data_IF_645976128598
#
_entry.id   IF_645976128598
#
_cell.length_a   1.000
_cell.length_b   1.000
_cell.length_c   1.000
_cell.angle_alpha   90.00
_cell.angle_beta   90.00
_cell.angle_gamma   90.00
#
_symmetry.space_group_name_H-M   'P 1'
#
loop_
_entity.id
_entity.type
_entity.pdbx_description
1 polymer ?
#
# COMPACT_ATOMS: atom_id res chain seq x y z
N UNK A 1 16.92 7.38 0.67
CA UNK A 1 14.97 6.34 0.94
C UNK A 1 15.49 5.53 2.00
N UNK A 2 15.03 5.46 2.85
CA UNK A 2 15.10 4.26 3.94
C UNK A 2 13.49 3.56 3.44
N UNK A 3 13.61 2.37 3.78
CA UNK A 3 12.36 1.06 3.54
C UNK A 3 12.53 0.34 4.94
N UNK A 4 11.25 -0.12 5.56
CA UNK A 4 11.40 -0.85 6.34
C UNK A 4 9.73 -1.90 6.36
N UNK A 5 10.20 -3.11 6.37
CA UNK A 5 9.01 -4.15 5.95
C UNK A 5 8.55 -4.82 7.10
N UNK A 6 7.06 -4.71 7.28
CA UNK A 6 6.39 -5.66 8.45
C UNK A 6 5.65 -6.30 8.28
N UNK A 7 6.39 -7.47 8.35
CA UNK A 7 5.55 -8.62 8.24
C UNK A 7 5.25 -9.67 9.24
N UNK A 8 3.84 -10.53 9.54
CA UNK A 8 3.40 -11.24 10.46
C UNK A 8 4.08 -12.11 11.78
N UNK A 9 4.63 -12.71 12.01
CA UNK A 9 3.95 -13.99 11.50
C UNK A 9 2.79 -15.12 11.46
N UNK A 10 2.27 -15.67 11.49
CA UNK A 10 1.48 -17.06 12.04
C UNK A 10 2.58 -18.27 12.35
N UNK A 11 2.04 -18.62 13.70
CA UNK A 11 2.63 -20.16 14.54
C UNK A 11 2.72 -21.15 13.60
N UNK A 12 2.06 -21.10 12.31
CA UNK A 12 1.64 -22.31 11.41
C UNK A 12 2.84 -22.66 10.70
N UNK A 13 3.65 -22.13 10.26
CA UNK A 13 4.81 -21.98 9.24
C UNK A 13 4.68 -21.99 7.64
N UNK A 14 3.34 -21.18 7.68
CA UNK A 14 2.58 -20.09 6.81
C UNK A 14 3.28 -18.45 6.45
N UNK A 15 4.00 -18.34 5.54
CA UNK A 15 4.61 -16.80 5.46
C UNK A 15 3.14 -16.32 5.70
N UNK A 16 2.77 -14.84 5.91
CA UNK A 16 1.64 -13.83 5.76
C UNK A 16 1.86 -13.66 4.84
N UNK A 17 1.06 -13.60 3.80
CA UNK A 17 0.96 -12.66 2.27
C UNK A 17 0.80 -11.25 2.70
N UNK A 18 0.66 -10.81 3.52
CA UNK A 18 0.17 -9.57 3.88
C UNK A 18 1.20 -8.51 4.44
N UNK A 19 2.36 -8.20 3.39
CA UNK A 19 3.40 -7.11 4.44
C UNK A 19 2.47 -5.55 3.85
N UNK A 20 3.43 -4.84 5.56
CA UNK A 20 2.83 -3.26 5.49
C UNK A 20 4.59 -3.04 5.28
N UNK A 21 4.49 -2.08 4.57
CA UNK A 21 5.78 -0.73 4.09
C UNK A 21 5.99 0.63 4.40
N UNK A 22 6.92 0.61 5.76
CA UNK A 22 7.14 2.11 6.20
C UNK A 22 8.08 2.82 4.75
N UNK A 23 7.83 3.93 4.12
CA UNK A 23 8.64 4.04 2.96
C UNK A 23 8.90 5.66 3.19
N UNK A 24 10.31 6.16 3.66
CA UNK A 24 10.65 7.68 3.69
C UNK A 24 12.07 7.64 2.66
N UNK A 25 11.16 8.66 2.02
CA UNK A 25 11.29 9.39 0.91
C UNK A 25 11.86 11.36 1.27
N UNK A 26 13.23 11.65 0.64
CA UNK A 26 13.07 12.81 1.33
C UNK A 26 12.21 13.79 1.27
N UNK A 27 11.12 13.40 0.50
CA UNK A 27 10.01 14.57 0.23
C UNK A 27 8.97 13.96 0.67
N UNK A 28 8.79 12.97 1.17
CA UNK A 28 7.22 12.34 1.82
C UNK A 28 7.87 10.84 2.89
N UNK A 29 6.83 10.34 3.89
CA UNK A 29 7.10 9.32 4.81
C UNK A 29 5.34 8.70 4.22
N UNK A 30 5.47 7.67 3.95
CA UNK A 30 3.93 6.82 3.72
C UNK A 30 4.08 5.44 4.42
N UNK A 31 2.86 4.59 4.60
CA UNK A 31 2.90 3.81 4.70
C UNK A 31 2.06 3.02 3.72
N UNK A 32 2.07 1.77 3.11
CA UNK A 32 1.55 1.13 1.70
C UNK A 32 1.43 -0.22 2.90
N UNK A 33 0.03 -0.33 2.60
CA UNK A 33 -0.47 -1.38 3.54
C UNK A 33 -1.26 -2.21 2.06
N UNK A 34 -1.04 -3.88 2.62
CA UNK A 34 -0.97 -4.62 0.83
C UNK A 34 -2.77 -4.86 1.50
N UNK A 35 -2.80 -5.48 3.22
CA UNK A 35 -4.10 -6.05 3.51
C UNK A 35 -4.34 -5.81 4.85
N UNK A 36 -3.80 -5.61 5.86
CA UNK A 36 -3.60 -5.38 6.64
C UNK A 36 -2.55 -4.84 7.57
N UNK A 37 -2.30 -4.04 8.60
CA UNK A 37 -1.22 -3.78 9.79
C UNK A 37 -0.89 -4.64 10.98
N UNK A 38 -1.45 -5.82 10.88
CA UNK A 38 -1.16 -6.38 12.17
C UNK A 38 0.22 -6.86 12.78
N UNK A 39 1.02 -7.20 11.58
CA UNK A 39 2.52 -7.26 11.70
C UNK A 39 3.20 -5.56 12.31
N UNK A 40 2.57 -4.79 11.85
CA UNK A 40 3.43 -3.24 12.26
C UNK A 40 2.43 -2.67 13.54
N UNK A 41 1.15 -3.38 13.99
CA UNK A 41 0.74 -3.87 15.17
C UNK A 41 1.65 -4.22 16.49
N UNK A 42 1.76 -5.11 16.00
CA UNK A 42 2.63 -6.32 16.52
C UNK A 42 4.15 -5.59 17.39
N UNK A 43 4.88 -4.91 16.16
CA UNK A 43 5.94 -4.35 16.39
C UNK A 43 5.85 -2.45 16.46
N UNK A 44 4.52 -1.91 17.22
CA UNK A 44 4.39 -0.78 17.19
C UNK A 44 5.51 0.51 18.04
N UNK A 45 6.25 -0.48 19.39
CA UNK A 45 7.11 0.19 20.00
C UNK A 45 8.46 0.75 19.23
N UNK A 46 8.80 0.13 17.75
CA UNK A 46 10.02 0.48 17.22
C UNK A 46 9.47 1.30 16.46
N UNK A 47 8.32 1.65 15.30
CA UNK A 47 7.80 2.32 14.76
C UNK A 47 7.14 3.93 15.04
N UNK A 48 6.31 3.77 16.54
CA UNK A 48 5.49 4.40 16.86
C UNK A 48 6.38 6.14 16.92
N UNK A 49 7.66 6.73 17.10
CA UNK A 49 8.22 7.51 16.96
C UNK A 49 8.19 8.32 15.74
N UNK A 50 8.18 7.45 14.50
CA UNK A 50 8.30 7.40 13.32
C UNK A 50 6.77 8.42 12.45
N UNK A 51 5.67 7.34 12.97
CA UNK A 51 4.51 7.35 13.00
C UNK A 51 3.61 9.22 12.49
N UNK A 52 4.22 9.39 14.00
CA UNK A 52 3.63 10.88 13.73
C UNK A 52 3.56 11.70 12.78
N UNK A 53 5.06 11.08 12.35
CA UNK A 53 5.33 11.90 11.23
C UNK A 53 5.11 11.81 9.51
N UNK A 54 4.48 10.52 9.79
CA UNK A 54 3.24 10.06 8.37
C UNK A 54 2.61 10.98 8.06
N UNK A 55 2.73 10.99 6.55
CA UNK A 55 2.05 11.90 5.64
C UNK A 55 1.32 11.41 4.33
N UNK A 56 1.30 10.37 4.57
CA UNK A 56 0.10 9.44 3.69
C UNK A 56 -0.08 8.11 3.84
N UNK A 57 -0.94 7.86 4.14
CA UNK A 57 -1.16 6.09 4.24
C UNK A 57 -2.22 5.94 2.95
N UNK A 58 -1.79 4.50 2.68
CA UNK A 58 -2.24 3.91 1.41
C UNK A 58 -2.71 2.53 1.76
N UNK A 59 -4.31 2.12 1.86
CA UNK A 59 -4.71 1.43 1.93
C UNK A 59 -5.35 0.65 0.63
N UNK A 60 -4.13 -0.40 0.42
CA UNK A 60 -4.75 -1.03 -1.09
C UNK A 60 -6.00 -1.64 -1.10
N UNK A 61 -6.29 -1.96 -2.49
CA UNK A 61 -7.38 -2.85 -2.90
C UNK A 61 -7.74 -4.41 -2.41
N UNK A 62 -6.87 -4.48 -1.56
CA UNK A 62 -6.52 -5.75 -1.19
C UNK A 62 -6.86 -5.49 0.33
N UNK A 63 -7.46 -4.58 1.04
CA UNK A 63 -7.23 -4.13 2.16
C UNK A 63 -8.55 -4.61 3.12
N UNK A 64 -8.31 -6.03 3.85
CA UNK A 64 -9.79 -6.64 4.57
C UNK A 64 -10.69 -6.02 5.22
N UNK A 65 -10.26 -4.83 6.34
CA UNK A 65 -10.90 -3.92 7.06
C UNK A 65 -10.50 -2.82 7.28
N UNK A 66 -10.61 -1.96 6.38
CA UNK A 66 -10.33 -0.45 6.29
C UNK A 66 -10.64 0.53 7.24
N UNK A 67 -11.69 0.04 7.83
CA UNK A 67 -12.25 1.06 8.84
C UNK A 67 -11.10 0.67 10.26
N UNK A 68 -11.38 -0.29 10.30
CA UNK A 68 -10.02 -0.74 11.85
C UNK A 68 -8.96 -0.31 10.67
N UNK A 69 -8.18 -0.40 10.10
CA UNK A 69 -7.03 0.35 9.75
C UNK A 69 -7.22 2.19 9.40
N UNK A 70 -7.78 2.62 9.09
CA UNK A 70 -8.58 3.54 9.32
C UNK A 70 -8.54 4.60 10.55
N UNK A 71 -9.32 3.72 11.90
CA UNK A 71 -9.70 4.31 13.33
C UNK A 71 -7.65 3.91 14.07
N UNK A 72 -7.33 3.23 13.77
CA UNK A 72 -6.20 2.88 14.35
C UNK A 72 -5.13 3.83 13.39
N UNK A 73 -5.40 4.51 12.46
CA UNK A 73 -3.83 5.08 11.75
C UNK A 73 -4.29 6.81 12.22
N UNK A 74 -5.48 6.70 12.36
CA UNK A 74 -6.23 8.01 12.62
C UNK A 74 -5.93 8.60 14.09
N UNK A 75 -5.46 7.99 15.05
CA UNK A 75 -4.60 8.43 16.07
C UNK A 75 -3.21 8.28 16.23
N UNK A 76 -2.39 7.66 15.59
CA UNK A 76 -1.00 7.00 15.39
C UNK A 76 -0.45 7.98 14.47
N UNK A 77 -1.02 8.59 13.37
CA UNK A 77 -0.51 9.33 12.40
C UNK A 77 -1.58 10.13 11.99
N UNK A 78 -1.45 11.23 13.47
CA UNK A 78 -2.85 12.54 12.94
C UNK A 78 -3.01 13.43 12.00
N UNK A 79 -1.70 13.46 10.74
CA UNK A 79 -1.97 14.35 9.93
C UNK A 79 -1.66 13.41 8.58
N UNK A 80 -1.64 12.32 8.64
CA UNK A 80 -1.91 11.76 7.34
C UNK A 80 -3.07 11.66 6.63
N UNK A 81 -2.87 12.03 5.06
CA UNK A 81 -3.74 11.21 4.38
C UNK A 81 -3.77 10.44 3.69
N UNK A 82 -5.31 10.26 3.66
CA UNK A 82 -5.71 8.23 3.30
C UNK A 82 -5.92 8.23 1.88
N UNK A 83 -5.42 7.17 1.16
CA UNK A 83 -5.81 6.67 0.04
C UNK A 83 -6.34 5.09 -0.36
N UNK A 84 -7.54 5.37 -0.76
CA UNK A 84 -8.43 3.91 -0.63
C UNK A 84 -9.13 3.57 -2.05
N UNK A 85 -9.04 2.86 -2.18
CA UNK A 85 -9.47 1.96 -3.64
C UNK A 85 -10.99 2.88 -3.59
N UNK A 86 -11.41 3.19 -5.12
CA UNK A 86 -12.91 3.76 -5.11
C UNK A 86 -13.91 2.54 -5.30
N UNK A 87 -14.55 1.70 -4.35
CA UNK A 87 -15.54 0.43 -4.69
C UNK A 87 -16.61 1.35 -5.07
N UNK A 88 -17.52 0.74 -6.30
CA UNK A 88 -19.02 1.44 -7.13
C UNK A 88 -19.62 1.40 -5.90
N UNK A 89 -19.98 1.09 -5.01
CA UNK A 89 -20.75 0.99 -4.13
C UNK A 89 -21.13 1.95 -3.03
N UNK A 90 -21.95 3.08 -2.96
CA UNK A 90 -21.90 3.93 -1.80
C UNK A 90 -22.16 3.52 -0.31
N UNK A 91 -22.39 1.98 -0.46
CA UNK A 91 -22.68 1.27 0.64
C UNK A 91 -21.55 1.07 1.65
N UNK A 92 -20.66 1.11 0.53
CA UNK A 92 -19.06 0.84 1.55
C UNK A 92 -18.73 1.80 2.08
N UNK A 93 -18.92 3.30 1.43
CA UNK A 93 -18.88 4.85 1.75
C UNK A 93 -19.50 4.90 2.97
N UNK A 94 -20.60 4.44 2.92
CA UNK A 94 -21.63 4.42 4.69
C UNK A 94 -21.32 3.67 5.37
N UNK A 95 -20.79 2.29 5.25
CA UNK A 95 -20.40 1.43 6.07
C UNK A 95 -19.10 1.61 6.68
N UNK A 96 -18.31 2.49 5.46
CA UNK A 96 -16.92 3.28 6.71
C UNK A 96 -17.53 4.41 7.61
N UNK A 97 -17.92 5.07 6.70
CA UNK A 97 -18.92 6.14 7.72
C UNK A 97 -19.27 5.94 8.88
N UNK A 98 -20.11 4.89 8.77
CA UNK A 98 -21.27 4.18 10.17
C UNK A 98 -20.19 3.35 11.12
N UNK A 99 -19.37 2.85 10.59
CA UNK A 99 -18.15 1.97 11.74
C UNK A 99 -17.40 3.30 12.55
N UNK A 100 -16.76 4.08 12.08
CA UNK A 100 -16.30 5.37 12.28
C UNK A 100 -16.70 6.29 13.03
N UNK A 101 -18.48 6.18 13.15
CA UNK A 101 -19.37 6.87 14.19
C UNK A 101 -19.45 6.15 14.77
N UNK A 102 -19.27 5.06 14.91
CA UNK A 102 -19.07 4.29 16.58
C UNK A 102 -18.04 4.29 17.36
N UNK A 103 -16.90 4.12 16.75
CA UNK A 103 -15.15 4.04 17.14
C UNK A 103 -15.00 5.38 17.53
N UNK A 104 -14.78 6.92 16.73
CA UNK A 104 -14.26 7.58 16.86
C UNK A 104 -14.66 9.06 17.66
N UNK A 105 -14.28 9.79 18.24
CA UNK A 105 -15.20 11.04 18.93
C UNK A 105 -15.38 12.26 17.59
N UNK A 106 -15.93 12.63 17.95
CA UNK A 106 -16.53 13.58 16.80
C UNK A 106 -16.08 14.47 16.00
N UNK A 107 -15.13 15.28 16.89
CA UNK A 107 -13.74 15.81 16.21
C UNK A 107 -12.83 15.12 15.41
N UNK A 108 -12.35 14.19 15.91
CA UNK A 108 -11.55 13.43 14.67
C UNK A 108 -12.04 12.85 13.56
N UNK A 109 -13.90 12.74 13.49
CA UNK A 109 -14.35 12.11 11.95
C UNK A 109 -14.08 13.24 11.10
N UNK A 110 -15.00 14.37 11.56
CA UNK A 110 -14.95 15.63 10.40
C UNK A 110 -13.06 15.74 9.80
N UNK A 111 -12.39 15.30 10.43
CA UNK A 111 -10.69 15.49 10.35
C UNK A 111 -10.57 14.36 9.33
N UNK A 112 -11.11 13.07 9.51
CA UNK A 112 -10.69 12.25 8.65
C UNK A 112 -11.14 11.97 7.16
N UNK A 113 -12.13 12.40 7.36
CA UNK A 113 -13.15 12.85 5.70
C UNK A 113 -12.49 13.90 5.14
N UNK A 114 -12.19 14.63 5.83
CA UNK A 114 -11.52 15.13 4.62
C UNK A 114 -10.15 15.00 4.20
N UNK A 115 -9.71 13.97 4.86
CA UNK A 115 -8.25 13.80 4.40
C UNK A 115 -8.39 12.41 4.01
N UNK A 116 -9.67 11.67 3.46
CA UNK A 116 -9.86 10.47 2.68
C UNK A 116 -10.01 10.83 1.45
N UNK A 117 -8.98 9.94 0.44
CA UNK A 117 -9.08 10.15 -1.15
C UNK A 117 -9.52 8.80 -1.89
N UNK A 118 -10.53 8.85 -2.07
CA UNK A 118 -10.85 7.47 -2.99
C UNK A 118 -10.41 7.32 -4.28
N UNK A 119 -9.52 6.75 -4.89
CA UNK A 119 -9.01 6.98 -6.39
C UNK A 119 -9.58 5.22 -6.58
N UNK A 120 -9.47 5.57 -8.00
CA UNK A 120 -9.70 4.46 -9.43
C UNK A 120 -8.39 4.16 -9.54
N UNK A 121 -8.37 2.99 -9.89
CA UNK A 121 -7.42 1.40 -9.81
C UNK A 121 -5.71 2.55 -10.09
N UNK A 122 -5.94 3.06 -10.89
CA UNK A 122 -4.10 3.25 -11.62
C UNK A 122 -4.27 4.98 -11.33
N UNK A 123 -3.06 5.39 -9.85
CA UNK A 123 -3.55 6.91 -9.90
C UNK A 123 -1.86 7.30 -9.08
N UNK A 124 -1.59 8.63 -9.66
CA UNK A 124 -0.27 9.18 -8.78
C UNK A 124 -0.47 10.40 -7.54
N UNK A 125 -0.08 9.75 -6.53
CA UNK A 125 0.56 10.62 -5.62
C UNK A 125 1.63 11.76 -5.65
N UNK A 126 1.43 12.43 -6.53
CA UNK A 126 2.57 13.79 -6.79
C UNK A 126 3.29 13.16 -7.95
N UNK A 127 4.47 13.55 -7.75
CA UNK A 127 5.76 13.02 -9.35
C UNK A 127 6.25 11.73 -8.70
N UNK A 128 6.19 10.71 -7.99
CA UNK A 128 6.97 10.26 -7.26
C UNK A 128 6.71 8.71 -6.59
N UNK A 129 5.05 9.11 -6.46
CA UNK A 129 4.22 7.51 -6.13
C UNK A 129 3.41 7.31 -7.03
N UNK A 130 3.36 6.08 -8.21
CA UNK A 130 2.08 5.51 -8.62
C UNK A 130 1.88 3.98 -8.45
N UNK A 131 0.72 4.19 -7.97
CA UNK A 131 -0.31 2.84 -7.71
C UNK A 131 -0.92 2.42 -8.88
N UNK A 132 -0.67 1.07 -8.84
CA UNK A 132 -1.23 0.45 -9.97
C UNK A 132 -1.99 -1.06 -9.50
N UNK A 133 -3.27 -1.38 -10.18
CA UNK A 133 -3.61 -2.98 -10.01
C UNK A 133 -2.69 -3.88 -10.67
N UNK A 134 -2.95 -4.94 -10.03
CA UNK A 134 -1.99 -6.26 -10.30
C UNK A 134 -3.22 -7.14 -11.37
N UNK A 135 -4.42 -7.28 -11.55
CA UNK A 135 -5.17 -7.94 -12.34
C UNK A 135 -6.40 -6.57 -13.33
N UNK A 136 -5.68 -6.30 -14.44
CA UNK A 136 -6.44 -5.73 -15.59
C UNK A 136 -8.39 -6.46 -15.72
N UNK A 137 -8.33 -7.34 -15.24
CA UNK A 137 -9.71 -8.72 -15.80
C UNK A 137 -10.81 -8.31 -14.81
N UNK A 138 -10.97 -7.75 -13.54
CA UNK A 138 -11.86 -7.46 -12.35
C UNK A 138 -11.44 -6.86 -11.27
N UNK A 139 -11.82 -5.41 -12.08
CA UNK A 139 -10.87 -4.34 -10.65
C UNK A 139 -12.25 -4.60 -9.29
N UNK A 140 -13.36 -5.51 -9.09
CA UNK A 140 -14.21 -5.64 -8.59
C UNK A 140 -14.13 -7.33 -7.82
N UNK A 141 -13.26 -8.04 -8.20
CA UNK A 141 -12.57 -9.17 -8.00
C UNK A 141 -12.02 -9.33 -6.48
N UNK A 142 -12.07 -9.99 -5.46
CA UNK A 142 -11.80 -10.55 -4.08
C UNK A 142 -10.49 -10.84 -4.03
N UNK A 143 -9.69 -10.90 -5.25
CA UNK A 143 -8.59 -11.58 -5.19
C UNK A 143 -7.50 -9.51 -5.95
N UNK A 144 -8.29 -8.74 -5.68
CA UNK A 144 -7.36 -7.98 -6.72
C UNK A 144 -6.95 -7.21 -5.34
N UNK A 145 -5.23 -6.97 -6.14
CA UNK A 145 -4.61 -6.03 -5.62
C UNK A 145 -3.72 -4.83 -6.69
N UNK A 146 -3.70 -4.00 -5.22
CA UNK A 146 -2.53 -2.46 -6.18
C UNK A 146 -1.08 -2.50 -5.67
N UNK A 147 -0.43 -2.72 -6.53
CA UNK A 147 1.36 -2.26 -5.99
C UNK A 147 1.32 -0.89 -6.16
N UNK A 148 2.93 -0.61 -5.86
CA UNK A 148 3.37 0.77 -5.35
C UNK A 148 4.36 0.68 -6.13
N UNK A 149 4.69 1.80 -7.06
CA UNK A 149 5.98 2.28 -7.83
C UNK A 149 6.35 3.22 -7.33
N UNK A 150 7.81 3.32 -6.79
CA UNK A 150 8.07 4.64 -6.37
C UNK A 150 9.41 4.95 -7.16
N UNK A 151 9.19 6.01 -7.37
CA UNK A 151 10.53 6.87 -8.62
C UNK A 151 11.55 7.64 -7.66
N UNK A 152 12.43 7.43 -8.33
CA UNK A 152 13.53 8.74 -7.75
C UNK A 152 14.08 9.18 -9.17
N UNK A 153 15.14 9.92 -9.16
CA UNK A 153 16.09 10.67 -10.22
C UNK A 153 16.94 9.87 -11.12
N UNK A 154 17.02 8.59 -10.86
CA UNK A 154 17.66 7.01 -11.69
C UNK A 154 17.27 6.35 -11.80
N UNK A 155 16.69 5.49 -10.68
CA UNK A 155 15.40 4.31 -11.21
C UNK A 155 14.31 4.34 -10.05
N UNK A 156 13.69 3.46 -10.14
CA UNK A 156 12.35 3.09 -9.51
C UNK A 156 12.16 1.48 -8.53
N UNK A 157 11.52 1.72 -7.32
CA UNK A 157 11.13 0.76 -6.14
C UNK A 157 10.30 -0.03 -6.56
N UNK A 158 9.49 -0.95 -6.80
CA UNK A 158 8.61 -1.57 -6.94
C UNK A 158 8.27 -2.42 -5.41
N UNK A 159 6.75 -2.13 -5.07
CA UNK A 159 6.51 -2.82 -4.07
C UNK A 159 5.33 -3.64 -4.21
N UNK A 160 5.85 -5.14 -4.80
CA UNK A 160 4.76 -6.15 -5.17
C UNK A 160 3.82 -6.43 -4.12
N UNK A 161 2.42 -6.11 -4.43
CA UNK A 161 1.47 -7.08 -3.83
C UNK A 161 1.02 -7.76 -4.52
N UNK A 162 1.22 -9.18 -4.50
CA UNK A 162 0.70 -10.30 -5.03
C UNK A 162 -0.28 -10.88 -4.72
N UNK A 163 -0.83 -11.82 -4.91
CA UNK A 163 -1.52 -12.94 -4.38
C UNK A 163 -0.27 -13.75 -5.22
N UNK A 164 0.53 -14.85 -4.27
CA UNK A 164 1.28 -15.83 -4.78
C UNK A 164 0.78 -16.59 -5.97
N UNK A 165 -0.72 -16.93 -6.30
CA UNK A 165 -1.19 -17.76 -7.08
C UNK A 165 -1.68 -17.11 -8.30
N UNK A 166 -2.09 -15.85 -8.40
CA UNK A 166 -2.76 -15.15 -9.55
C UNK A 166 -1.74 -14.46 -10.77
N UNK A 167 -0.58 -14.00 -10.16
CA UNK A 167 0.69 -13.39 -11.03
C UNK A 167 1.75 -13.87 -10.66
N UNK A 168 2.47 -14.22 -11.27
CA UNK A 168 3.75 -14.20 -10.86
C UNK A 168 4.46 -12.57 -11.15
N UNK A 169 5.61 -12.14 -10.16
CA UNK A 169 5.92 -10.89 -10.21
C UNK A 169 6.43 -10.28 -11.50
N UNK A 170 7.03 -11.70 -12.60
CA UNK A 170 7.42 -11.30 -13.84
C UNK A 170 6.38 -10.22 -14.39
N UNK A 171 4.90 -10.50 -13.99
CA UNK A 171 3.86 -9.65 -14.20
C UNK A 171 3.99 -8.60 -13.99
N UNK A 172 4.06 -8.42 -13.02
CA UNK A 172 3.74 -6.79 -12.49
C UNK A 172 5.07 -6.07 -12.58
N UNK A 173 5.96 -6.58 -12.52
CA UNK A 173 7.61 -6.04 -13.07
C UNK A 173 7.43 -5.61 -14.39
N UNK A 174 6.57 -6.14 -15.41
CA UNK A 174 6.61 -5.90 -16.44
C UNK A 174 5.38 -4.81 -16.63
N UNK A 175 4.44 -4.57 -16.34
CA UNK A 175 3.83 -3.90 -16.22
C UNK A 175 3.78 -2.42 -15.80
N UNK A 176 5.00 -2.28 -14.59
CA UNK A 176 5.83 -1.54 -13.74
C UNK A 176 6.54 -0.65 -14.78
N UNK A 177 7.41 -1.64 -15.56
CA UNK A 177 8.30 -1.58 -16.74
C UNK A 177 7.53 -0.08 -17.69
N UNK A 178 6.38 -0.88 -18.32
CA UNK A 178 5.57 0.51 -19.00
C UNK A 178 5.26 1.17 -18.66
N UNK A 179 5.00 1.28 -16.82
CA UNK A 179 4.87 2.63 -16.26
C UNK A 179 5.51 3.70 -16.11
N UNK A 180 6.95 3.13 -15.74
CA UNK A 180 7.87 4.41 -15.87
C UNK A 180 8.77 3.92 -16.82
N UNK A 181 9.73 5.30 -17.21
CA UNK A 181 10.88 5.11 -17.71
C UNK A 181 12.19 5.03 -16.96
N UNK A 182 12.26 4.96 -15.75
CA UNK A 182 13.03 4.75 -14.77
C UNK A 182 13.37 3.19 -14.63
N UNK A 183 14.56 2.74 -14.67
CA UNK A 183 15.31 1.20 -14.25
C UNK A 183 14.45 1.01 -12.99
N UNK A 184 13.67 -0.03 -13.35
CA UNK A 184 12.95 -0.73 -11.78
C UNK A 184 14.62 -1.84 -11.53
N UNK A 185 14.76 -1.25 -10.45
CA UNK A 185 16.34 -1.68 -9.48
C UNK A 185 16.26 -2.55 -8.23
N UNK A 186 14.74 -2.29 -7.82
CA UNK A 186 14.57 -3.13 -6.47
C UNK A 186 12.73 -3.51 -6.53
N UNK A 187 12.52 -4.66 -6.08
CA UNK A 187 11.72 -4.87 -5.67
C UNK A 187 11.43 -5.66 -4.09
N UNK A 188 10.14 -5.12 -3.63
CA UNK A 188 9.75 -4.73 -2.30
C UNK A 188 8.24 -6.24 -2.49
N UNK A 189 8.37 -7.53 -1.98
CA UNK A 189 7.32 -8.66 -1.63
C UNK A 189 7.32 -8.40 -0.25
N UNK A 190 6.42 -9.80 0.14
CA UNK A 190 6.79 -10.26 1.42
C UNK A 190 7.65 -11.31 1.86
N UNK A 191 8.44 -11.15 0.90
CA UNK A 191 9.59 -12.11 1.39
C UNK A 191 10.82 -11.24 1.95
N UNK A 192 10.81 -9.79 1.60
CA UNK A 192 11.71 -8.66 1.21
C UNK A 192 12.03 -7.58 0.17
N UNK A 193 13.19 -7.57 0.56
CA UNK A 193 13.47 -6.51 -0.34
C UNK A 193 15.12 -7.21 -1.37
N UNK A 194 14.76 -7.21 -2.51
CA UNK A 194 15.72 -7.87 -3.66
C UNK A 194 16.04 -7.06 -5.07
N UNK A 195 17.29 -7.31 -5.52
CA UNK A 195 17.43 -6.66 -6.72
C UNK A 195 17.27 -7.15 -7.77
N UNK A 196 16.27 -6.47 -8.80
CA UNK A 196 15.91 -6.91 -9.92
C UNK A 196 17.12 -7.83 -11.22
N UNK A 197 17.60 -9.41 -10.88
CA UNK A 197 18.59 -9.50 -11.89
C UNK A 197 18.32 -9.27 -13.04
N UNK A 198 19.53 -8.44 -13.78
CA UNK A 198 19.69 -8.10 -15.22
C UNK A 198 19.10 -8.91 -16.41
N UNK A 199 18.80 -10.41 -16.27
CA UNK A 199 18.17 -11.14 -17.16
C UNK A 199 16.67 -10.87 -17.98
N UNK A 200 15.79 -9.77 -17.70
CA UNK A 200 14.89 -9.48 -17.46
C UNK A 200 14.98 -8.79 -18.97
N UNK A 201 16.22 -8.14 -19.54
CA UNK A 201 16.49 -7.18 -20.56
C UNK A 201 16.10 -7.56 -22.00
N UNK A 202 15.86 -9.14 -22.09
CA UNK A 202 15.36 -9.81 -23.18
C UNK A 202 13.75 -9.98 -24.30
N UNK A 203 13.08 -9.00 -23.19
CA UNK A 203 12.12 -8.90 -23.64
C UNK A 203 11.07 -7.65 -23.90
N UNK A 204 12.14 -7.05 -25.26
CA UNK A 204 11.65 -5.64 -25.94
C UNK A 204 12.32 -5.85 -26.99
N UNK A 205 11.81 -6.77 -28.60
CA UNK A 205 12.81 -6.65 -29.67
C UNK A 205 11.60 -7.31 -30.32
#
# INVERSE_FOLDING_TARGET
>A
MKISTFTGSLSSGHLPDNPTWYIDTCKRKLLFISSNADALRSNIQFIRPHLKNVDTIILSAGCTDVSRELQYFLAACPCADFYLPRVPSEKYVLDINKKLNGYCQAELKDSILCRTHFTDDMYSIGQHFLIFGNDTRHLAAKEHRQSLLVQKSSHAVLFSNTDRTASSDRNILTSAQKLTRAQIKYIYDCEGGHLVQTNYSNFCS
#
